data_IF_177661145901
#
_entry.id   IF_177661145901
#
_cell.length_a   1.000
_cell.length_b   1.000
_cell.length_c   1.000
_cell.angle_alpha   90.00
_cell.angle_beta   90.00
_cell.angle_gamma   90.00
#
_symmetry.space_group_name_H-M   'P 1'
#
loop_
_entity.id
_entity.type
_entity.pdbx_description
1 polymer ?
#
# COMPACT_ATOMS: atom_id res chain seq x y z
N UNK A 1 17.58 -20.83 7.09
CA UNK A 1 16.77 -19.56 7.59
C UNK A 1 16.21 -18.54 6.34
N UNK A 2 15.04 -19.27 5.91
CA UNK A 2 14.43 -18.33 4.92
C UNK A 2 14.25 -17.00 5.36
N UNK A 3 14.59 -15.98 4.99
CA UNK A 3 14.05 -14.51 5.59
C UNK A 3 13.13 -14.41 5.64
N UNK A 4 12.28 -13.87 7.10
CA UNK A 4 10.94 -13.58 6.96
C UNK A 4 9.99 -12.18 5.88
N UNK A 5 9.03 -12.55 5.38
CA UNK A 5 8.77 -12.00 4.45
C UNK A 5 8.42 -10.79 5.03
N UNK A 6 8.57 -9.72 3.52
CA UNK A 6 9.04 -8.09 4.12
C UNK A 6 7.40 -7.50 4.41
N UNK A 7 7.19 -6.84 4.83
CA UNK A 7 6.00 -6.27 4.45
C UNK A 7 6.18 -4.40 4.15
N UNK A 8 4.94 -4.13 2.75
CA UNK A 8 5.15 -3.19 2.43
C UNK A 8 3.65 -2.07 2.99
N UNK A 9 3.68 -1.18 2.86
CA UNK A 9 2.96 -0.27 3.05
C UNK A 9 2.63 0.44 1.73
N UNK A 10 1.45 0.71 0.90
CA UNK A 10 1.59 1.61 -0.34
C UNK A 10 0.26 2.83 -0.34
N UNK A 11 0.83 3.37 -0.52
CA UNK A 11 -0.89 4.55 0.03
C UNK A 11 -0.94 4.97 -1.88
N UNK A 12 -2.78 5.02 -2.00
CA UNK A 12 -3.26 5.75 -3.09
C UNK A 12 -2.71 4.70 -4.44
N UNK A 13 -3.62 3.65 -3.77
CA UNK A 13 -3.66 2.15 -4.75
C UNK A 13 -4.98 2.53 -4.86
N UNK A 14 -5.75 3.57 -6.48
CA UNK A 14 -6.14 3.15 -7.03
C UNK A 14 -6.15 2.35 -8.01
N UNK A 15 -7.40 1.40 -8.60
CA UNK A 15 -7.56 0.56 -9.17
C UNK A 15 -7.13 1.14 -11.18
N UNK A 16 -6.31 0.63 -11.80
CA UNK A 16 -5.68 1.07 -12.75
C UNK A 16 -4.74 2.30 -12.49
N UNK A 17 -4.21 2.64 -11.20
CA UNK A 17 -2.96 3.23 -10.81
C UNK A 17 -2.18 2.59 -10.84
N UNK A 18 -0.70 3.06 -10.26
CA UNK A 18 0.45 2.86 -10.41
C UNK A 18 0.71 2.05 -9.08
N UNK A 19 -0.25 2.97 -8.08
CA UNK A 19 -0.22 1.87 -6.73
C UNK A 19 -0.54 0.52 -7.02
N UNK A 20 -1.66 0.48 -7.28
CA UNK A 20 -2.40 -1.42 -8.13
C UNK A 20 -1.22 -2.06 -8.33
N UNK A 21 -1.01 -1.90 -9.33
CA UNK A 21 0.63 -2.29 -10.29
C UNK A 21 1.50 -2.58 -8.97
N UNK A 22 1.97 -2.11 -8.29
CA UNK A 22 3.46 -2.16 -6.99
C UNK A 22 2.76 -3.02 -6.60
N UNK A 23 1.59 -3.35 -5.86
CA UNK A 23 0.98 -3.96 -5.06
C UNK A 23 0.89 -5.71 -5.54
N UNK A 24 0.00 -5.71 -6.64
CA UNK A 24 0.67 -7.08 -7.46
C UNK A 24 2.42 -7.17 -7.64
N UNK A 25 3.01 -6.08 -8.05
CA UNK A 25 4.70 -6.75 -8.12
C UNK A 25 5.20 -7.20 -6.63
N UNK A 26 4.95 -6.34 -5.85
CA UNK A 26 5.51 -7.15 -4.87
C UNK A 26 5.36 -8.16 -3.85
N UNK A 27 3.50 -8.69 -4.09
CA UNK A 27 2.46 -9.89 -4.07
C UNK A 27 3.58 -11.07 -4.55
N UNK A 28 3.78 -11.15 -6.10
CA UNK A 28 4.11 -11.62 -6.50
C UNK A 28 5.92 -12.12 -5.86
N UNK A 29 6.53 -11.14 -5.23
CA UNK A 29 7.87 -10.95 -4.84
C UNK A 29 7.61 -11.96 -3.35
N UNK A 30 6.58 -12.86 -2.90
CA UNK A 30 6.07 -12.88 -1.50
C UNK A 30 6.21 -11.99 -0.41
N UNK A 31 6.28 -10.82 -0.74
CA UNK A 31 6.11 -9.63 0.39
C UNK A 31 4.87 -9.37 0.98
N UNK A 32 4.48 -8.97 2.14
CA UNK A 32 3.10 -9.14 2.57
C UNK A 32 2.32 -7.37 1.94
N UNK A 33 1.68 -7.09 1.12
CA UNK A 33 1.14 -5.80 1.08
C UNK A 33 0.15 -5.15 1.79
N UNK A 34 0.41 -3.87 2.47
CA UNK A 34 -0.66 -2.86 2.38
C UNK A 34 -1.23 -2.21 1.54
N UNK A 35 -2.12 -2.12 0.86
CA UNK A 35 -2.82 -1.65 0.24
C UNK A 35 -3.87 -0.32 1.14
N UNK A 36 -3.45 1.20 0.68
CA UNK A 36 -4.07 2.10 1.26
C UNK A 36 -4.79 3.06 0.32
N UNK A 37 -6.06 2.90 0.62
CA UNK A 37 -6.65 4.38 -0.42
C UNK A 37 -7.72 5.28 0.47
N UNK A 38 -8.13 6.04 0.05
CA UNK A 38 -9.82 6.82 0.37
C UNK A 38 -10.27 6.19 0.37
N UNK A 39 -10.65 5.32 -0.60
CA UNK A 39 -11.85 4.64 -1.11
C UNK A 39 -11.63 3.24 -1.29
N UNK A 40 -12.17 2.26 -0.35
CA UNK A 40 -11.88 0.90 -0.69
C UNK A 40 -12.45 0.21 -1.54
N UNK A 41 -13.74 1.11 -2.48
CA UNK A 41 -14.06 0.37 -3.72
C UNK A 41 -13.39 0.64 -5.13
N UNK A 42 -11.89 1.70 -4.99
CA UNK A 42 -11.62 1.69 -5.46
C UNK A 42 -10.14 0.81 -5.55
N UNK A 43 -10.21 -0.28 -4.74
CA UNK A 43 -9.29 -1.63 -4.62
C UNK A 43 -9.90 -2.74 -4.59
N UNK A 44 -11.19 -3.00 -5.30
CA UNK A 44 -11.26 -3.99 -5.76
C UNK A 44 -10.82 -4.93 -6.68
N UNK A 45 -10.61 -5.95 -6.48
CA UNK A 45 -10.14 -7.18 -7.93
C UNK A 45 -8.70 -7.27 -7.36
N UNK A 46 -7.98 -7.11 -6.56
CA UNK A 46 -6.30 -7.75 -6.47
C UNK A 46 -6.24 -9.52 -6.44
N UNK A 47 -5.90 -9.63 -7.26
CA UNK A 47 -5.82 -10.94 -7.68
C UNK A 47 -4.72 -11.96 -6.82
N UNK A 48 -3.88 -11.77 -5.77
CA UNK A 48 -2.85 -12.27 -4.58
C UNK A 48 -3.85 -11.94 -3.37
N UNK A 49 -3.44 -13.18 -2.51
CA UNK A 49 -3.69 -13.22 -1.23
C UNK A 49 -3.28 -12.68 -0.29
N UNK A 50 -1.74 -12.31 -0.51
CA UNK A 50 -1.04 -11.06 0.33
C UNK A 50 -1.13 -10.11 0.11
N UNK A 51 -1.93 -9.69 -0.55
CA UNK A 51 -2.36 -8.34 -0.50
C UNK A 51 -3.57 -7.67 0.46
N UNK A 52 -3.69 -6.78 1.63
CA UNK A 52 -4.43 -6.43 2.51
C UNK A 52 -4.52 -4.86 2.13
N UNK A 53 -5.82 -4.78 2.05
CA UNK A 53 -6.61 -3.25 1.55
C UNK A 53 -6.84 -2.91 3.38
N UNK A 54 -6.29 -1.48 3.11
CA UNK A 54 -6.76 -0.72 4.40
C UNK A 54 -6.90 0.57 4.01
N UNK A 55 -8.33 1.03 4.75
CA UNK A 55 -8.70 3.14 4.07
C UNK A 55 -7.70 3.61 5.12
N UNK A 56 -7.16 4.47 4.21
CA UNK A 56 -6.49 5.49 4.99
C UNK A 56 -6.83 6.87 4.10
N UNK A 57 -6.73 8.00 4.75
CA UNK A 57 -6.62 9.29 4.19
C UNK A 57 -5.73 10.10 5.11
N UNK A 58 -4.69 10.09 3.83
CA UNK A 58 -3.24 10.92 4.18
C UNK A 58 -3.43 12.07 4.85
N UNK A 59 -4.30 12.68 4.23
CA UNK A 59 -4.75 14.37 4.70
C UNK A 59 -4.81 13.96 6.10
N UNK A 60 -5.25 13.35 7.03
CA UNK A 60 -5.68 13.13 8.39
C UNK A 60 -4.35 12.49 8.83
N UNK A 61 -3.96 12.91 9.74
CA UNK A 61 -2.66 12.53 10.77
C UNK A 61 -2.81 11.23 11.24
N UNK A 62 -4.18 11.26 12.20
CA UNK A 62 -4.60 10.16 13.31
C UNK A 62 -4.63 9.13 12.40
N UNK A 63 -5.41 9.59 11.15
CA UNK A 63 -5.47 8.14 10.31
C UNK A 63 -4.24 7.26 9.74
N UNK A 64 -3.32 7.93 9.57
CA UNK A 64 -1.84 7.45 9.37
C UNK A 64 -1.27 6.96 10.51
N UNK A 65 -1.51 7.41 11.81
CA UNK A 65 -0.31 6.65 13.21
C UNK A 65 -1.45 5.28 12.95
N UNK A 66 -2.97 4.96 13.18
CA UNK A 66 -3.73 4.14 13.21
C UNK A 66 -3.66 3.18 11.91
N UNK A 67 -3.65 3.76 10.82
CA UNK A 67 -2.86 2.26 9.81
C UNK A 67 -1.82 1.63 10.37
N UNK A 68 -0.59 2.81 10.33
CA UNK A 68 1.05 2.14 10.96
C UNK A 68 0.68 1.53 12.71
N UNK A 69 -0.19 1.61 13.19
CA UNK A 69 -0.35 0.96 14.77
C UNK A 69 -0.98 -0.49 14.27
N UNK A 70 -1.78 -0.52 13.27
CA UNK A 70 -2.64 -1.97 12.99
C UNK A 70 -1.78 -2.40 12.14
N UNK A 71 -0.77 -2.26 11.11
CA UNK A 71 0.09 -2.73 10.73
C UNK A 71 1.06 -3.62 11.97
N UNK A 72 1.52 -2.77 13.03
CA UNK A 72 2.66 -3.07 13.79
C UNK A 72 1.77 -4.27 14.56
N UNK A 73 0.40 -3.89 15.08
CA UNK A 73 -0.02 -4.88 15.69
C UNK A 73 -0.39 -6.11 15.09
N UNK A 74 -0.44 -6.18 13.56
CA UNK A 74 -0.82 -7.44 12.84
C UNK A 74 0.48 -8.33 12.29
N UNK A 75 1.44 -7.68 12.13
CA UNK A 75 2.93 -8.23 11.47
C UNK A 75 3.92 -8.24 12.59
N UNK A 76 4.34 -6.95 13.59
CA UNK A 76 5.01 -7.02 14.30
C UNK A 76 6.33 -6.05 13.90
N UNK A 77 6.35 -4.90 15.18
CA UNK A 77 6.88 -4.02 14.89
C UNK A 77 8.57 -3.97 13.79
N UNK A 78 9.38 -4.77 13.73
CA UNK A 78 10.24 -5.05 13.04
C UNK A 78 10.02 -5.42 11.48
N UNK A 79 8.82 -5.37 11.06
CA UNK A 79 8.85 -5.75 9.25
C UNK A 79 8.50 -4.98 8.69
N UNK A 80 7.89 -3.50 8.97
CA UNK A 80 7.79 -2.60 8.61
C UNK A 80 8.92 -1.65 7.68
N UNK A 81 8.66 -1.80 6.57
CA UNK A 81 9.90 -1.24 5.75
C UNK A 81 8.75 -0.34 5.14
N UNK A 82 8.57 1.17 5.48
CA UNK A 82 9.03 2.47 4.29
C UNK A 82 7.27 2.62 4.02
N UNK A 83 6.86 4.06 4.19
CA UNK A 83 5.87 4.61 3.33
C UNK A 83 6.64 4.93 1.62
N UNK A 84 5.89 4.56 0.91
CA UNK A 84 6.36 5.06 -0.46
C UNK A 84 5.45 6.20 -0.72
N UNK A 85 6.03 7.35 -0.25
CA UNK A 85 5.40 8.52 -0.62
C UNK A 85 6.11 9.02 -2.00
N UNK A 86 4.72 8.90 -3.17
CA UNK A 86 5.16 9.52 -4.64
C UNK A 86 5.23 11.00 -4.16
N UNK A 87 6.49 11.43 -4.18
CA UNK A 87 6.79 12.81 -4.34
C UNK A 87 7.06 12.72 -5.67
N UNK A 88 5.86 12.94 -6.60
CA UNK A 88 6.02 13.62 -7.49
C UNK A 88 4.63 14.21 -8.21
N UNK A 89 3.72 14.90 -8.09
CA UNK A 89 2.79 15.89 -8.69
C UNK A 89 3.93 16.10 -10.06
N UNK A 90 3.83 15.51 -11.01
CA UNK A 90 3.81 15.81 -12.64
C UNK A 90 2.58 15.76 -13.34
N UNK A 91 1.94 17.19 -13.43
CA UNK A 91 1.41 17.42 -14.63
C UNK A 91 2.01 17.19 -15.94
N UNK A 92 1.83 16.06 -16.45
CA UNK A 92 1.69 15.57 -17.74
C UNK A 92 0.37 15.55 -18.51
N UNK A 93 0.61 16.52 -19.40
CA UNK A 93 -0.64 17.12 -20.14
C UNK A 93 -0.69 15.87 -20.74
N UNK A 94 -2.27 15.25 -20.75
CA UNK A 94 -2.22 14.13 -21.78
C UNK A 94 -3.01 14.92 -23.19
N UNK A 95 -1.99 15.31 -23.94
CA UNK A 95 -2.44 15.52 -25.35
C UNK A 95 -2.01 14.70 -26.09
N UNK A 96 -3.04 14.35 -27.20
CA UNK A 96 -3.16 13.53 -28.03
C UNK A 96 -2.64 15.04 -29.29
#
# INVERSE_FOLDING_TARGET
>A
MTPAPKVVLVTGCSQGGIGYSLCEAYAVRGCIVYATAHKLESMDGFAATNIHVLKLDVTEDRDVEDAVKTIIEREGRNRYIGKQRWLSCTRTPFST
#
